data_IF_771818126531
#
_entry.id   IF_771818126531
#
_cell.length_a   1.000
_cell.length_b   1.000
_cell.length_c   1.000
_cell.angle_alpha   90.00
_cell.angle_beta   90.00
_cell.angle_gamma   90.00
#
_symmetry.space_group_name_H-M   'P 1'
#
loop_
_entity.id
_entity.type
_entity.pdbx_description
1 polymer ?
#
# COMPACT_ATOMS: atom_id res chain seq x y z
N UNK A 1 36.53 -3.83 -16.46
CA UNK A 1 35.95 -3.99 -15.03
C UNK A 1 34.98 -5.21 -15.23
N UNK A 2 34.89 -6.55 -14.70
CA UNK A 2 33.83 -7.57 -14.75
C UNK A 2 32.83 -6.92 -13.85
N UNK A 3 31.84 -6.98 -14.74
CA UNK A 3 30.45 -6.75 -14.07
C UNK A 3 29.55 -7.73 -13.78
N UNK A 4 29.12 -8.03 -12.11
CA UNK A 4 27.96 -8.44 -11.90
C UNK A 4 27.01 -8.07 -11.41
N UNK A 5 25.56 -8.74 -11.42
CA UNK A 5 24.36 -8.69 -10.97
C UNK A 5 24.33 -8.20 -9.50
N UNK A 6 23.39 -7.30 -9.31
CA UNK A 6 23.53 -7.06 -7.72
C UNK A 6 22.99 -7.80 -6.76
N UNK A 7 22.22 -8.41 -7.42
CA UNK A 7 21.37 -9.20 -6.19
C UNK A 7 22.07 -10.43 -6.18
N UNK A 8 23.04 -10.92 -7.04
CA UNK A 8 23.94 -12.38 -7.08
C UNK A 8 24.88 -11.67 -5.96
N UNK A 9 25.73 -10.90 -5.98
CA UNK A 9 26.60 -9.76 -5.33
C UNK A 9 26.56 -9.56 -3.54
N UNK A 10 25.07 -9.34 -3.74
CA UNK A 10 24.42 -9.27 -2.12
C UNK A 10 24.38 -10.35 -1.24
N UNK A 11 24.49 -11.27 -2.31
CA UNK A 11 24.02 -13.12 -1.49
C UNK A 11 25.53 -13.39 -1.21
N UNK A 12 26.39 -13.21 -2.44
CA UNK A 12 27.74 -13.29 -2.31
C UNK A 12 28.64 -13.27 -1.28
N UNK A 13 28.17 -11.92 -1.07
CA UNK A 13 28.53 -10.89 0.17
C UNK A 13 28.62 -11.11 1.37
N UNK A 14 27.35 -12.33 1.76
CA UNK A 14 26.39 -12.05 2.97
C UNK A 14 25.79 -11.08 3.27
N UNK A 15 25.45 -9.87 2.69
CA UNK A 15 24.57 -8.54 2.68
C UNK A 15 23.05 -9.36 2.53
N UNK A 16 23.23 -10.13 2.03
CA UNK A 16 21.34 -10.76 2.12
C UNK A 16 21.16 -11.91 2.04
N UNK A 17 20.41 -12.89 3.11
CA UNK A 17 20.32 -14.50 3.12
C UNK A 17 19.91 -14.88 2.01
N UNK A 18 19.48 -14.76 0.99
CA UNK A 18 18.83 -15.03 -0.72
C UNK A 18 19.19 -13.98 -1.54
N UNK A 19 18.95 -14.37 -2.88
CA UNK A 19 18.51 -13.35 -4.26
C UNK A 19 17.41 -13.04 -3.90
N UNK A 20 16.75 -13.48 -3.40
CA UNK A 20 15.07 -12.71 -3.14
C UNK A 20 14.79 -11.99 -2.25
N UNK A 21 15.67 -11.94 -1.15
CA UNK A 21 15.96 -10.92 -0.48
C UNK A 21 16.99 -9.82 -0.95
N UNK A 22 17.81 -9.91 -1.45
CA UNK A 22 19.09 -9.36 -2.03
C UNK A 22 17.74 -8.26 -3.29
N UNK A 23 16.97 -8.95 -4.10
CA UNK A 23 16.06 -7.98 -4.56
C UNK A 23 15.07 -7.27 -3.75
N UNK A 24 14.63 -7.85 -2.83
CA UNK A 24 13.50 -6.86 -2.20
C UNK A 24 14.48 -5.45 -1.67
N UNK A 25 15.35 -5.90 -0.90
CA UNK A 25 16.57 -4.91 -0.21
C UNK A 25 16.58 -3.59 -1.57
N UNK A 26 16.90 -3.97 -2.45
CA UNK A 26 17.44 -2.82 -3.96
C UNK A 26 15.97 -2.09 -4.37
N UNK A 27 15.03 -2.99 -4.58
CA UNK A 27 13.71 -2.55 -4.95
C UNK A 27 13.02 -1.46 -3.80
N UNK A 28 13.58 -1.89 -2.30
CA UNK A 28 13.23 -1.06 -1.45
C UNK A 28 13.93 0.22 -1.04
N UNK A 29 15.11 0.57 -2.13
CA UNK A 29 15.94 0.96 -2.24
C UNK A 29 17.04 1.47 -0.91
N UNK A 30 17.34 0.40 -0.10
CA UNK A 30 18.28 -0.21 0.75
C UNK A 30 19.63 -0.59 0.25
N UNK A 31 19.96 -0.54 -0.90
CA UNK A 31 21.36 -0.98 -1.32
C UNK A 31 21.68 0.46 -1.80
N UNK A 32 23.44 0.79 -1.43
CA UNK A 32 24.40 2.30 -2.03
C UNK A 32 24.64 0.75 -2.37
N UNK A 33 25.69 1.38 -3.95
CA UNK A 33 26.46 0.79 -4.36
C UNK A 33 27.94 2.00 -4.53
N UNK A 34 28.57 1.71 -4.01
CA UNK A 34 29.72 3.17 -4.18
C UNK A 34 28.91 4.54 -3.43
N UNK A 35 28.28 4.33 -2.29
CA UNK A 35 27.15 5.31 -1.35
C UNK A 35 26.27 5.90 -2.53
N UNK A 36 25.68 5.22 -3.59
CA UNK A 36 24.86 5.84 -4.47
C UNK A 36 23.58 4.89 -4.37
N UNK A 37 22.45 5.26 -4.21
CA UNK A 37 21.17 4.65 -4.14
C UNK A 37 20.69 3.71 -5.37
N UNK A 38 20.66 2.47 -5.54
CA UNK A 38 20.32 1.61 -6.87
C UNK A 38 19.06 0.76 -6.05
N UNK A 39 17.97 1.09 -7.03
CA UNK A 39 16.07 0.44 -7.08
C UNK A 39 16.36 -0.73 -7.68
N UNK A 40 17.02 -0.96 -9.18
CA UNK A 40 16.58 -1.82 -9.92
C UNK A 40 17.52 -2.69 -9.86
N UNK A 41 15.92 -3.60 -9.13
CA UNK A 41 16.54 -5.35 -8.97
C UNK A 41 17.33 -6.29 -9.91
N UNK A 42 17.39 -5.63 -11.09
CA UNK A 42 18.58 -6.16 -12.39
C UNK A 42 19.13 -5.48 -12.68
N UNK A 43 20.36 -4.24 -11.53
CA UNK A 43 20.89 -3.53 -11.96
C UNK A 43 22.18 -4.58 -12.18
N UNK A 44 23.47 -4.15 -13.19
CA UNK A 44 24.24 -4.74 -12.72
C UNK A 44 25.60 -3.44 -12.76
N UNK A 45 26.38 -4.30 -11.28
CA UNK A 45 27.34 -2.95 -11.01
C UNK A 45 28.98 -3.44 -11.49
N UNK A 46 29.93 -3.00 -11.31
CA UNK A 46 31.35 -3.54 -11.02
C UNK A 46 31.40 -4.61 -10.06
N UNK A 47 32.51 -6.04 -9.62
CA UNK A 47 32.13 -7.28 -9.05
C UNK A 47 32.60 -6.29 -7.77
N UNK A 48 33.83 -5.18 -8.08
CA UNK A 48 34.27 -4.54 -6.88
C UNK A 48 33.90 -3.68 -5.85
N UNK A 49 32.69 -3.49 -6.35
CA UNK A 49 31.84 -2.08 -5.81
C UNK A 49 31.29 -2.34 -4.59
N UNK A 50 31.29 -1.37 -3.82
CA UNK A 50 31.70 -1.05 -1.83
C UNK A 50 30.32 -1.19 -2.11
N UNK A 51 29.30 -2.45 -1.74
CA UNK A 51 27.77 -2.48 -1.37
C UNK A 51 27.68 -2.14 0.37
N UNK A 52 26.61 -1.54 0.66
CA UNK A 52 26.55 -1.03 1.99
C UNK A 52 24.75 -1.50 2.05
N UNK A 53 23.99 -2.09 2.82
CA UNK A 53 22.66 -2.41 2.89
C UNK A 53 22.30 -1.06 4.05
N UNK A 54 21.21 -0.31 3.81
CA UNK A 54 20.64 0.95 4.72
C UNK A 54 19.46 0.70 5.44
N UNK A 55 19.28 1.37 6.22
CA UNK A 55 17.49 1.09 6.86
C UNK A 55 17.77 -0.23 8.03
N UNK A 56 16.92 -0.66 8.59
CA UNK A 56 16.51 -1.74 9.71
C UNK A 56 15.38 -2.96 8.42
N UNK A 57 15.88 -3.47 8.33
CA UNK A 57 14.90 -4.70 7.79
C UNK A 57 13.62 -4.91 8.09
N UNK A 58 12.80 -4.42 6.71
CA UNK A 58 11.60 -4.15 6.74
C UNK A 58 10.47 -5.39 7.35
N UNK A 59 9.37 -5.31 8.40
CA UNK A 59 9.10 -6.30 9.13
C UNK A 59 7.97 -6.75 8.28
N UNK A 60 7.92 -6.46 7.05
CA UNK A 60 6.61 -6.77 5.76
C UNK A 60 7.81 -7.33 4.86
N UNK A 61 6.70 -8.14 3.95
CA UNK A 61 7.05 -8.65 2.44
C UNK A 61 8.02 -7.24 1.33
N UNK A 62 7.10 -6.07 1.56
CA UNK A 62 7.90 -4.86 1.23
C UNK A 62 6.68 -3.42 1.81
N UNK A 63 7.51 -2.25 1.56
CA UNK A 63 7.01 -0.96 2.29
C UNK A 63 5.59 -1.01 2.25
N UNK A 64 5.00 -1.42 1.68
CA UNK A 64 3.42 -1.34 1.31
C UNK A 64 3.24 -2.01 2.73
N UNK A 65 3.62 -2.41 3.78
CA UNK A 65 3.31 -3.48 4.98
C UNK A 65 3.33 -2.16 5.72
N UNK A 66 4.50 -0.81 5.89
CA UNK A 66 4.39 0.10 6.91
C UNK A 66 3.15 0.52 6.72
N UNK A 67 2.47 1.03 5.46
CA UNK A 67 1.46 1.88 5.30
C UNK A 67 0.17 1.54 5.82
N UNK A 68 -0.33 0.37 5.66
CA UNK A 68 -1.17 -0.76 6.68
C UNK A 68 -0.66 -0.27 8.07
N UNK A 69 0.56 -0.73 8.52
CA UNK A 69 0.61 -0.80 10.15
C UNK A 69 0.59 0.51 10.23
N UNK A 70 0.90 1.68 9.87
CA UNK A 70 0.59 2.92 10.20
C UNK A 70 -0.88 3.68 10.86
N UNK A 71 -1.35 2.55 9.58
CA UNK A 71 -3.54 2.92 9.77
C UNK A 71 -3.89 1.91 10.88
N UNK A 72 -3.33 1.27 11.36
CA UNK A 72 -3.91 -0.14 12.34
C UNK A 72 -3.19 0.65 13.53
N UNK A 73 -1.76 1.16 13.75
CA UNK A 73 -1.95 1.81 14.68
C UNK A 73 -2.82 2.99 15.19
N UNK A 74 -3.16 4.02 13.92
CA UNK A 74 -3.27 5.47 14.07
C UNK A 74 -5.16 5.21 14.60
N UNK A 75 -5.72 4.32 14.28
CA UNK A 75 -7.35 3.87 14.25
C UNK A 75 -7.58 2.78 14.93
N UNK A 76 -6.31 1.58 15.56
CA UNK A 76 -6.90 0.60 16.20
C UNK A 76 -8.00 -0.12 16.01
N UNK A 77 -7.35 -0.69 14.57
CA UNK A 77 -7.63 -1.67 13.90
C UNK A 77 -7.54 -3.02 14.54
N UNK A 78 -8.31 -3.41 14.55
CA UNK A 78 -7.60 -5.25 15.35
C UNK A 78 -7.92 -6.19 13.97
N UNK A 79 -7.60 -7.08 13.54
CA UNK A 79 -7.29 -8.16 12.58
C UNK A 79 -7.69 -9.52 13.44
N UNK A 80 -6.87 -9.41 14.27
CA UNK A 80 -6.99 -11.25 14.56
C UNK A 80 -8.89 -11.63 14.98
N UNK A 81 -8.54 -12.60 14.06
CA UNK A 81 -9.71 -13.60 13.94
C UNK A 81 -10.16 -13.25 13.11
N UNK A 82 -10.06 -11.89 11.92
CA UNK A 82 -10.65 -11.28 10.81
C UNK A 82 -10.59 -12.30 9.61
N UNK A 83 -11.65 -12.34 8.37
CA UNK A 83 -11.31 -12.31 6.87
C UNK A 83 -10.66 -11.41 6.16
N UNK A 84 -9.86 -11.14 5.67
CA UNK A 84 -9.69 -9.94 4.77
C UNK A 84 -9.29 -9.95 3.87
N UNK A 85 -9.83 -8.72 2.74
CA UNK A 85 -9.57 -8.63 1.21
C UNK A 85 -8.18 -7.57 0.94
N UNK A 86 -7.19 -7.67 0.35
CA UNK A 86 -6.62 -6.70 0.32
C UNK A 86 -5.90 -6.44 -1.16
N UNK A 87 -6.77 -5.19 -1.85
CA UNK A 87 -7.05 -4.83 -3.30
C UNK A 87 -5.67 -3.91 -3.70
N UNK A 88 -5.34 -4.88 -4.82
CA UNK A 88 -3.98 -4.77 -5.08
C UNK A 88 -2.94 -4.53 -4.44
N UNK A 89 -2.81 -6.09 -3.74
CA UNK A 89 -1.66 -6.56 -3.39
C UNK A 89 -0.22 -6.79 -4.10
N UNK A 90 -0.52 -6.65 -5.33
CA UNK A 90 1.33 -6.19 -5.41
C UNK A 90 1.75 -7.57 -5.07
N UNK A 91 2.91 -7.17 -4.26
CA UNK A 91 4.02 -8.00 -3.73
C UNK A 91 3.45 -8.42 -2.05
N UNK A 92 2.63 -8.27 -1.78
CA UNK A 92 1.74 -8.41 -0.83
C UNK A 92 1.78 -7.93 0.37
N UNK A 93 2.93 -6.20 0.86
CA UNK A 93 2.92 -6.14 1.74
C UNK A 93 1.85 -6.14 2.56
N UNK A 94 0.78 -5.51 1.95
CA UNK A 94 -0.49 -5.13 2.76
C UNK A 94 -1.22 -6.47 3.72
N UNK A 95 -1.06 -7.47 2.92
CA UNK A 95 -1.14 -8.82 2.85
C UNK A 95 -0.56 -9.23 4.31
N UNK A 96 1.15 -9.56 4.12
CA UNK A 96 1.73 -9.80 4.83
C UNK A 96 1.49 -9.22 6.16
N UNK A 97 1.05 -7.73 6.34
CA UNK A 97 0.55 -6.95 7.50
C UNK A 97 -0.48 -7.44 8.18
N UNK A 98 -1.07 -8.05 7.40
CA UNK A 98 -2.98 -8.28 7.85
C UNK A 98 -2.76 -9.77 8.30
N UNK A 99 -1.90 -10.39 7.95
CA UNK A 99 -1.41 -11.97 8.50
C UNK A 99 -0.89 -11.94 9.84
N UNK A 100 0.10 -11.12 9.73
CA UNK A 100 1.12 -10.84 11.37
C UNK A 100 0.27 -9.91 12.35
N UNK A 101 -0.84 -9.60 12.27
CA UNK A 101 -1.80 -8.55 13.04
C UNK A 101 -2.81 -9.61 12.87
N UNK A 102 -3.29 -10.65 12.98
CA UNK A 102 -3.81 -12.22 13.35
C UNK A 102 -5.14 -12.09 12.35
N UNK A 103 -5.27 -11.77 11.27
CA UNK A 103 -6.07 -12.31 10.01
C UNK A 103 -5.66 -13.61 9.88
N UNK A 104 -7.13 -14.38 9.85
CA UNK A 104 -7.34 -16.04 9.54
C UNK A 104 -7.46 -15.98 8.31
N UNK A 105 -7.71 -15.05 7.19
CA UNK A 105 -7.89 -15.26 5.76
C UNK A 105 -7.63 -14.03 4.80
N UNK A 106 -6.54 -13.96 3.52
CA UNK A 106 -6.46 -12.86 3.16
C UNK A 106 -6.54 -13.06 1.99
N UNK A 107 -7.96 -12.77 0.84
CA UNK A 107 -7.84 -12.53 -0.58
C UNK A 107 -7.10 -11.39 -0.90
N UNK A 108 -6.01 -11.92 -1.65
CA UNK A 108 -5.09 -10.88 -2.36
C UNK A 108 -5.35 -10.75 -3.84
N UNK A 109 -5.86 -9.95 -3.81
CA UNK A 109 -6.69 -9.27 -5.35
C UNK A 109 -5.64 -8.68 -5.77
N UNK A 110 -4.93 -8.58 -7.43
CA UNK A 110 -4.01 -8.07 -8.04
C UNK A 110 -4.62 -8.35 -9.43
N UNK A 111 -4.11 -7.36 -10.34
CA UNK A 111 -4.50 -7.34 -11.73
C UNK A 111 -3.39 -8.05 -12.25
N UNK A 112 -2.07 -7.91 -11.57
CA UNK A 112 -0.53 -8.12 -12.10
C UNK A 112 -0.62 -9.66 -12.44
N UNK A 113 0.54 -10.37 -12.25
CA UNK A 113 0.67 -12.18 -12.48
C UNK A 113 2.12 -12.17 -11.77
N UNK A 114 2.55 -13.24 -10.77
CA UNK A 114 3.45 -13.62 -10.62
C UNK A 114 4.47 -12.34 -9.92
N UNK A 115 3.39 -11.24 -8.94
CA UNK A 115 4.30 -10.48 -8.13
C UNK A 115 4.26 -10.65 -6.24
N UNK A 116 3.15 -11.31 -5.99
CA UNK A 116 3.31 -11.99 -5.14
C UNK A 116 4.56 -12.54 -4.41
N UNK A 117 4.40 -12.58 -3.07
CA UNK A 117 5.75 -12.95 -2.88
C UNK A 117 5.79 -14.38 -2.66
N UNK A 118 6.37 -15.30 -2.35
CA UNK A 118 6.11 -16.42 -2.53
C UNK A 118 6.16 -17.40 -1.05
N UNK A 119 6.29 -16.43 -0.22
CA UNK A 119 5.56 -16.73 1.05
C UNK A 119 4.47 -16.69 1.38
N UNK A 120 4.33 -15.51 0.97
CA UNK A 120 2.61 -15.67 0.99
C UNK A 120 1.81 -16.69 -0.06
N UNK A 121 2.15 -16.89 -1.16
CA UNK A 121 1.54 -17.33 -2.19
C UNK A 121 1.24 -18.69 -1.39
N UNK A 122 2.25 -19.30 -0.65
CA UNK A 122 1.91 -20.38 -0.16
C UNK A 122 1.83 -20.89 0.93
N UNK A 123 1.41 -19.70 2.00
CA UNK A 123 0.66 -19.82 3.22
C UNK A 123 -0.81 -19.93 3.02
N UNK A 124 -1.28 -21.00 3.63
CA UNK A 124 -2.33 -21.74 3.46
C UNK A 124 -3.57 -20.61 3.85
N UNK A 125 -3.41 -19.29 4.38
CA UNK A 125 -4.53 -18.49 4.32
C UNK A 125 -4.62 -17.15 3.60
N UNK A 126 -3.93 -17.53 2.67
CA UNK A 126 -3.79 -16.68 1.87
C UNK A 126 -4.65 -17.27 0.73
N UNK A 127 -5.45 -16.42 -0.26
CA UNK A 127 -6.35 -16.84 -1.50
C UNK A 127 -5.56 -16.13 -2.97
N UNK A 128 -4.74 -16.67 -3.32
CA UNK A 128 -4.33 -15.58 -4.31
C UNK A 128 -5.11 -15.52 -5.63
N UNK A 129 -5.61 -14.12 -5.85
CA UNK A 129 -6.26 -14.01 -6.86
C UNK A 129 -5.49 -12.65 -7.87
N UNK A 130 -4.68 -13.19 -8.33
CA UNK A 130 -3.79 -12.63 -9.39
C UNK A 130 -4.64 -12.40 -10.55
N UNK A 131 -4.16 -11.67 -11.76
CA UNK A 131 -5.19 -11.59 -12.89
C UNK A 131 -6.13 -11.02 -12.78
N UNK A 132 -6.67 -10.86 -11.54
CA UNK A 132 -8.05 -10.27 -11.58
C UNK A 132 -7.66 -8.87 -11.04
N UNK A 133 -9.08 -8.02 -11.81
CA UNK A 133 -9.44 -6.69 -11.67
C UNK A 133 -10.46 -6.53 -10.72
N UNK A 134 -10.68 -5.85 -9.60
CA UNK A 134 -11.60 -5.82 -9.03
C UNK A 134 -12.69 -5.45 -8.61
N UNK A 135 -12.63 -4.54 -10.47
CA UNK A 135 -14.37 -4.46 -10.57
C UNK A 135 -15.35 -5.45 -11.51
N UNK A 136 -14.43 -6.49 -11.39
CA UNK A 136 -15.18 -7.94 -11.83
C UNK A 136 -15.33 -8.72 -10.70
N UNK A 137 -14.76 -8.70 -9.54
CA UNK A 137 -14.93 -9.75 -8.12
C UNK A 137 -16.24 -9.51 -7.72
N UNK A 138 -16.88 -10.34 -7.74
CA UNK A 138 -18.29 -10.61 -6.65
C UNK A 138 -18.19 -11.65 -5.85
N UNK A 139 -19.48 -11.03 -4.63
CA UNK A 139 -19.41 -12.21 -4.00
C UNK A 139 -19.40 -13.20 -3.93
N UNK A 140 -19.73 -14.08 -5.00
CA UNK A 140 -19.68 -15.33 -5.22
C UNK A 140 -18.37 -16.06 -5.53
N UNK A 141 -17.34 -15.35 -5.81
CA UNK A 141 -15.80 -15.34 -6.04
C UNK A 141 -15.09 -15.77 -4.36
N UNK A 142 -16.22 -15.13 -3.31
CA UNK A 142 -15.40 -15.02 -1.87
C UNK A 142 -16.07 -16.19 -1.44
N UNK A 143 -15.63 -17.12 -1.19
CA UNK A 143 -16.37 -18.46 0.10
C UNK A 143 -16.82 -17.42 1.31
N UNK A 144 -16.20 -16.17 1.72
CA UNK A 144 -16.74 -15.73 2.70
C UNK A 144 -16.65 -14.10 2.81
N UNK A 145 -17.64 -13.30 3.10
CA UNK A 145 -17.66 -11.76 3.14
C UNK A 145 -16.36 -11.04 3.70
N UNK A 146 -15.30 -10.60 3.74
CA UNK A 146 -13.97 -9.79 4.16
C UNK A 146 -15.08 -9.18 5.31
N UNK A 147 -14.58 -9.03 6.76
CA UNK A 147 -14.54 -8.17 7.58
C UNK A 147 -13.68 -7.32 7.51
N UNK A 148 -13.13 -7.24 6.83
CA UNK A 148 -11.77 -5.82 6.23
C UNK A 148 -11.49 -5.82 5.25
N UNK A 149 -11.43 -4.49 4.40
CA UNK A 149 -10.46 -4.41 3.15
C UNK A 149 -9.29 -3.31 3.10
N UNK A 150 -8.27 -3.63 2.82
CA UNK A 150 -7.42 -2.77 2.27
C UNK A 150 -6.98 -2.29 1.04
N UNK A 151 -6.90 -0.85 0.52
CA UNK A 151 -7.13 -0.71 -0.93
C UNK A 151 -6.00 -0.04 -0.98
N UNK A 152 -5.02 -0.65 -1.67
CA UNK A 152 -3.65 -0.04 -2.45
C UNK A 152 -3.75 0.14 -4.40
N UNK A 153 -4.64 0.38 -4.59
CA UNK A 153 -4.51 0.30 -5.93
C UNK A 153 -3.85 1.83 -7.05
N UNK A 154 -3.48 1.09 -7.80
CA UNK A 154 -2.89 2.50 -8.70
C UNK A 154 -3.72 2.36 -10.10
N UNK A 155 -3.43 3.96 -11.44
CA UNK A 155 -4.14 4.41 -12.07
C UNK A 155 -5.35 4.08 -11.75
N UNK A 156 -6.11 3.58 -10.74
CA UNK A 156 -7.65 3.77 -10.50
C UNK A 156 -8.09 4.77 -9.75
N UNK A 157 -9.02 5.69 -9.93
CA UNK A 157 -9.83 6.28 -8.64
C UNK A 157 -10.56 5.36 -7.91
N UNK A 158 -10.71 5.98 -6.61
CA UNK A 158 -11.63 5.06 -5.36
C UNK A 158 -13.25 4.96 -5.77
N UNK A 159 -13.39 5.63 -6.53
CA UNK A 159 -14.85 5.85 -6.87
C UNK A 159 -15.10 4.80 -8.08
N UNK A 160 -14.22 4.22 -8.62
CA UNK A 160 -14.19 3.18 -9.07
C UNK A 160 -14.69 1.71 -8.47
N UNK A 161 -13.46 2.02 -7.30
CA UNK A 161 -13.36 0.62 -6.57
C UNK A 161 -14.48 0.37 -5.39
N UNK A 162 -14.46 1.66 -4.70
CA UNK A 162 -15.39 1.68 -3.35
C UNK A 162 -16.80 0.97 -3.79
N UNK A 163 -17.55 1.50 -4.80
CA UNK A 163 -18.44 0.35 -4.96
C UNK A 163 -18.79 -0.76 -5.04
N UNK A 164 -17.91 -1.38 -5.34
CA UNK A 164 -17.12 -2.83 -5.78
C UNK A 164 -17.15 -3.37 -4.02
N UNK A 165 -15.92 -2.86 -3.38
CA UNK A 165 -15.63 -3.37 -2.00
C UNK A 165 -17.03 -3.13 -1.34
N UNK A 166 -17.98 -2.53 -1.10
CA UNK A 166 -18.67 -2.24 -0.77
C UNK A 166 -19.51 -3.49 -0.36
N UNK A 167 -20.23 -4.14 -1.69
CA UNK A 167 -20.32 -5.31 -2.40
C UNK A 167 -20.20 -6.33 -1.78
N UNK A 168 -18.78 -6.21 -1.42
CA UNK A 168 -17.78 -7.95 -1.23
C UNK A 168 -18.30 -8.17 0.71
N UNK A 169 -18.01 -6.60 1.08
CA UNK A 169 -17.95 -7.23 2.86
C UNK A 169 -19.24 -7.53 3.19
N UNK A 170 -18.89 -7.82 4.63
CA UNK A 170 -19.59 -8.22 5.38
C UNK A 170 -20.24 -7.09 5.94
N UNK A 171 -21.52 -6.99 7.19
CA UNK A 171 -22.29 -6.02 7.00
C UNK A 171 -21.63 -4.92 8.05
N UNK A 172 -20.77 -5.04 8.76
CA UNK A 172 -19.94 -4.72 9.96
C UNK A 172 -18.33 -4.77 9.58
N UNK A 173 -18.13 -4.55 8.15
CA UNK A 173 -16.93 -4.40 7.39
C UNK A 173 -16.71 -3.09 7.12
N UNK A 174 -15.08 -3.22 7.30
CA UNK A 174 -14.47 -1.89 7.73
C UNK A 174 -13.41 -2.07 6.25
N UNK A 175 -13.11 -1.02 5.97
CA UNK A 175 -12.25 -0.21 4.82
C UNK A 175 -10.97 0.35 5.50
N UNK A 176 -10.00 0.57 4.73
CA UNK A 176 -8.39 1.24 5.40
C UNK A 176 -8.41 1.83 3.46
N UNK A 177 -8.29 2.66 3.18
CA UNK A 177 -7.83 3.18 1.80
C UNK A 177 -6.70 3.76 1.60
N UNK A 178 -6.03 3.65 0.51
CA UNK A 178 -5.18 5.03 0.65
C UNK A 178 -5.38 5.89 -0.56
N UNK A 179 -5.68 7.03 -0.21
CA UNK A 179 -6.07 8.06 -1.62
C UNK A 179 -4.48 8.30 -1.84
N UNK A 180 -4.53 8.43 -3.03
CA UNK A 180 -3.31 9.10 -3.81
C UNK A 180 -3.74 10.02 -4.38
N UNK A 181 -3.33 11.03 -4.28
CA UNK A 181 -3.78 12.26 -5.13
C UNK A 181 -2.85 12.53 -6.75
N UNK A 182 -2.02 11.67 -7.03
CA UNK A 182 -1.59 11.60 -8.34
C UNK A 182 -3.28 10.54 -9.41
N UNK A 183 -3.88 10.30 -9.17
CA UNK A 183 -4.73 9.50 -9.38
C UNK A 183 -5.98 9.70 -9.48
N UNK A 184 -6.53 10.94 -8.57
CA UNK A 184 -7.37 11.36 -8.08
C UNK A 184 -7.76 12.67 -8.85
N UNK A 185 -6.69 13.68 -8.87
CA UNK A 185 -6.82 14.96 -8.82
C UNK A 185 -7.20 15.38 -10.55
N UNK A 186 -7.06 14.18 -11.40
CA UNK A 186 -7.04 14.79 -12.47
C UNK A 186 -5.60 15.41 -13.52
N UNK A 187 -5.50 14.72 -14.65
CA UNK A 187 -4.91 15.45 -14.78
C UNK A 187 -4.02 16.72 -15.23
N UNK A 188 -4.66 17.63 -15.11
CA UNK A 188 -4.43 18.91 -15.29
C UNK A 188 -4.17 19.50 -13.96
N UNK A 189 -3.84 18.91 -12.90
CA UNK A 189 -3.42 19.29 -11.49
C UNK A 189 -2.35 17.81 -11.28
N UNK A 190 -1.95 17.24 -11.92
CA UNK A 190 -0.44 16.57 -12.01
C UNK A 190 0.60 16.79 -12.20
N UNK A 191 1.64 17.12 -11.65
CA UNK A 191 3.03 17.80 -12.18
C UNK A 191 3.56 16.80 -13.04
N UNK A 192 4.90 18.36 -13.36
CA UNK A 192 5.79 17.10 -14.27
C UNK A 192 6.10 16.05 -13.44
N UNK A 193 6.63 15.11 -13.76
CA UNK A 193 7.30 13.45 -13.44
C UNK A 193 5.49 12.59 -12.40
N UNK A 194 4.54 13.26 -12.95
CA UNK A 194 3.34 12.74 -11.92
C UNK A 194 3.53 12.71 -10.64
N UNK A 195 4.01 13.60 -10.14
CA UNK A 195 3.68 14.62 -8.06
C UNK A 195 2.47 15.60 -8.63
N UNK A 196 1.67 15.11 -7.45
CA UNK A 196 0.87 16.16 -7.30
C UNK A 196 1.84 17.07 -5.49
N UNK A 197 1.63 18.26 -5.62
CA UNK A 197 2.84 18.50 -5.07
C UNK A 197 1.88 19.98 -3.65
N UNK A 198 0.92 20.45 -4.61
CA UNK A 198 0.05 21.28 -4.07
C UNK A 198 -1.13 20.96 -2.66
N UNK A 199 -0.74 21.28 -1.63
CA UNK A 199 -1.48 21.32 -0.19
C UNK A 199 -3.06 21.50 -0.70
N UNK A 200 -3.40 22.43 -1.28
CA UNK A 200 -4.53 22.63 -1.95
C UNK A 200 -5.29 21.55 -2.90
N UNK A 201 -4.58 21.00 -3.80
CA UNK A 201 -4.81 19.88 -4.44
C UNK A 201 -4.92 18.61 -3.67
N UNK A 202 -4.55 18.45 -2.21
CA UNK A 202 -4.83 17.32 -1.81
C UNK A 202 -5.70 17.28 -0.57
N UNK A 203 -6.24 18.32 -0.69
CA UNK A 203 -7.13 18.83 0.42
C UNK A 203 -8.40 18.40 -0.19
N UNK A 204 -8.96 18.98 -1.66
CA UNK A 204 -9.88 19.15 -2.62
C UNK A 204 -10.03 17.49 -2.97
N UNK A 205 -9.14 16.72 -3.14
CA UNK A 205 -9.12 15.25 -3.80
C UNK A 205 -9.61 14.24 -2.34
N UNK A 206 -8.83 14.35 -0.84
CA UNK A 206 -9.41 14.42 0.08
C UNK A 206 -10.88 14.55 0.30
N UNK A 207 -11.45 15.40 0.58
CA UNK A 207 -12.48 15.96 1.08
C UNK A 207 -13.71 15.17 -0.66
N UNK A 208 -13.12 15.07 -2.35
CA UNK A 208 -14.31 14.56 -2.90
C UNK A 208 -14.27 12.89 -2.71
N UNK A 209 -13.04 12.51 -1.82
CA UNK A 209 -13.17 10.92 -1.70
C UNK A 209 -13.68 10.71 -0.42
N UNK A 210 -13.99 11.36 0.06
CA UNK A 210 -14.97 11.35 1.70
C UNK A 210 -16.42 11.46 1.10
N UNK A 211 -16.86 12.44 -0.16
CA UNK A 211 -18.33 12.51 -0.45
C UNK A 211 -18.76 11.39 -1.40
N UNK A 212 -17.81 10.85 -1.75
CA UNK A 212 -17.84 9.77 -2.33
C UNK A 212 -18.28 8.44 -2.07
N UNK A 213 -17.47 8.25 -1.22
CA UNK A 213 -17.35 7.02 0.46
C UNK A 213 -18.41 6.92 0.66
N UNK A 214 -19.31 8.32 1.32
CA UNK A 214 -20.77 8.60 2.29
C UNK A 214 -21.59 8.30 1.55
N UNK A 215 -21.37 9.16 -0.14
CA UNK A 215 -23.22 8.85 -1.63
C UNK A 215 -23.12 7.38 -1.34
N UNK A 216 -21.92 6.69 -0.94
CA UNK A 216 -22.33 4.81 -1.02
C UNK A 216 -22.25 4.51 0.41
N UNK A 217 -22.51 5.15 0.98
CA UNK A 217 -23.39 4.67 2.77
C UNK A 217 -22.49 4.19 3.48
N UNK A 218 -20.48 4.22 3.10
CA UNK A 218 -19.70 3.95 4.14
C UNK A 218 -19.74 5.38 5.31
N UNK A 219 -18.95 5.23 6.29
CA UNK A 219 -18.88 6.12 7.69
C UNK A 219 -17.45 6.24 7.92
N UNK A 220 -17.18 7.76 7.30
CA UNK A 220 -15.71 8.57 7.93
C UNK A 220 -15.59 7.95 9.38
N UNK A 221 -14.31 7.41 9.64
CA UNK A 221 -13.88 6.93 10.93
C UNK A 221 -12.68 7.84 11.36
N UNK A 222 -11.81 7.87 10.36
CA UNK A 222 -10.56 8.68 10.72
C UNK A 222 -9.80 9.06 9.60
N UNK A 223 -8.26 9.64 9.39
CA UNK A 223 -8.10 10.49 8.22
C UNK A 223 -6.62 10.55 8.85
N UNK A 224 -5.23 10.00 8.40
CA UNK A 224 -4.03 10.35 8.20
C UNK A 224 -3.13 9.80 7.28
N UNK A 225 -1.91 10.33 6.94
CA UNK A 225 -1.31 9.59 5.88
C UNK A 225 -0.11 8.91 6.25
N UNK A 226 0.22 8.49 5.43
CA UNK A 226 1.69 7.01 5.14
C UNK A 226 2.80 7.82 5.21
N UNK A 227 3.52 6.76 6.42
CA UNK A 227 4.38 6.69 6.80
C UNK A 227 5.62 7.39 5.30
N UNK A 228 5.16 6.60 4.30
CA UNK A 228 6.28 6.58 3.57
C UNK A 228 5.61 7.02 2.42
N UNK A 229 6.55 7.55 1.39
CA UNK A 229 6.14 8.59 0.13
C UNK A 229 5.84 7.00 -0.60
N UNK A 230 4.87 7.25 -2.12
CA UNK A 230 4.81 6.66 -3.19
C UNK A 230 5.89 6.43 -4.39
N UNK A 231 6.53 5.63 -4.79
CA UNK A 231 7.12 5.55 -5.71
C UNK A 231 7.73 6.39 -6.65
N UNK A 232 7.32 7.44 -6.66
CA UNK A 232 7.56 8.95 -7.69
C UNK A 232 7.45 9.92 -6.57
N UNK A 233 7.71 9.66 -4.83
CA UNK A 233 7.32 10.91 -4.48
C UNK A 233 6.80 11.26 -3.57
N UNK A 234 5.23 10.71 -4.17
CA UNK A 234 3.87 11.75 -3.88
C UNK A 234 3.32 11.35 -2.59
N UNK A 235 2.86 12.31 -1.86
CA UNK A 235 2.22 12.18 -0.47
C UNK A 235 1.01 10.83 -0.48
N UNK A 236 1.16 10.22 0.31
CA UNK A 236 -0.48 9.27 -0.03
C UNK A 236 -1.04 9.33 1.47
N UNK A 237 -2.34 9.56 1.42
CA UNK A 237 -3.60 9.05 2.68
C UNK A 237 -4.10 8.14 3.06
N UNK A 238 -4.04 7.99 4.26
CA UNK A 238 -5.27 6.46 4.54
C UNK A 238 -6.68 7.06 5.36
N UNK A 239 -7.56 6.78 4.58
CA UNK A 239 -8.91 6.81 5.13
C UNK A 239 -9.78 5.64 5.42
N UNK A 240 -9.94 5.43 6.65
CA UNK A 240 -10.49 4.58 7.70
C UNK A 240 -12.00 5.06 7.30
N UNK A 241 -12.70 3.88 7.05
CA UNK A 241 -14.23 3.90 6.82
C UNK A 241 -14.46 2.61 7.50
N UNK A 242 -15.83 2.31 7.74
CA UNK A 242 -17.14 1.41 8.56
C UNK A 242 -18.20 1.48 7.19
N UNK A 243 -19.01 0.36 7.60
CA UNK A 243 -20.23 -0.06 6.99
C UNK A 243 -21.25 0.55 7.78
N UNK A 244 -20.83 0.47 9.02
CA UNK A 244 -22.07 1.37 10.08
C UNK A 244 -21.22 1.39 10.99
N UNK A 245 -21.73 3.02 11.81
CA UNK A 245 -21.87 3.26 13.23
C UNK A 245 -20.55 4.45 12.81
N UNK A 246 -20.07 4.59 14.03
CA UNK A 246 -18.72 5.66 14.15
C UNK A 246 -18.69 6.81 14.14
N UNK A 247 -17.97 7.77 13.60
CA UNK A 247 -17.69 9.20 13.21
C UNK A 247 -18.64 9.67 11.95
N UNK A 248 -19.49 11.07 12.00
CA UNK A 248 -19.91 11.57 10.86
C UNK A 248 -19.55 11.90 10.05
N UNK A 249 -18.51 12.48 10.38
CA UNK A 249 -17.71 13.62 9.19
C UNK A 249 -16.63 13.89 9.48
N UNK A 250 -15.49 14.00 8.71
CA UNK A 250 -14.15 14.61 9.16
C UNK A 250 -14.32 16.25 8.32
N UNK A 251 -13.79 16.94 9.37
CA UNK A 251 -13.90 18.74 9.06
C UNK A 251 -13.46 18.77 8.47
N UNK A 252 -13.17 19.95 7.33
CA UNK A 252 -12.29 20.16 6.36
C UNK A 252 -10.85 21.26 7.16
N UNK A 253 -11.31 21.39 8.51
CA UNK A 253 -10.36 21.91 9.13
C UNK A 253 -9.08 20.47 10.13
N UNK A 254 -9.92 19.30 9.60
CA UNK A 254 -8.48 17.90 10.10
C UNK A 254 -8.24 17.66 8.44
N UNK A 255 -9.04 17.81 7.87
CA UNK A 255 -8.23 17.09 6.54
C UNK A 255 -7.11 18.22 6.23
N UNK A 256 -7.37 19.38 6.15
CA UNK A 256 -5.92 20.58 5.90
C UNK A 256 -4.97 20.80 7.57
N UNK A 257 -5.35 20.20 8.91
CA UNK A 257 -4.17 19.70 9.61
C UNK A 257 -3.47 18.54 8.83
N UNK A 258 -3.89 17.25 8.62
CA UNK A 258 -3.36 15.85 8.22
C UNK A 258 -2.43 16.40 6.75
N UNK A 259 -2.84 16.94 6.06
CA UNK A 259 -2.44 17.72 4.87
C UNK A 259 -0.91 18.47 5.46
N UNK A 260 -1.30 19.44 6.05
CA UNK A 260 0.12 20.44 6.82
C UNK A 260 0.72 19.42 7.59
N UNK A 261 0.56 18.52 8.29
CA UNK A 261 1.55 17.90 8.75
C UNK A 261 2.14 16.36 7.81
N UNK A 262 1.20 15.91 6.99
CA UNK A 262 1.92 15.18 5.74
C UNK A 262 3.69 16.18 5.44
N UNK A 263 3.24 16.74 4.93
CA UNK A 263 4.03 18.10 3.88
C UNK A 263 4.88 18.50 4.64
N UNK A 264 4.85 19.04 5.89
CA UNK A 264 6.13 18.90 7.45
C UNK A 264 6.82 17.83 7.35
N UNK A 265 6.19 16.81 7.77
CA UNK A 265 7.01 15.45 8.05
C UNK A 265 8.08 14.88 6.86
N UNK A 266 7.11 14.92 5.44
CA UNK A 266 7.30 13.83 4.56
C UNK A 266 8.40 14.95 3.46
N UNK A 267 8.32 16.17 3.14
CA UNK A 267 8.93 17.46 2.80
C UNK A 267 9.93 17.94 3.04
N UNK A 268 10.21 17.55 4.68
CA UNK A 268 11.13 18.38 5.33
C UNK A 268 12.47 17.77 5.47
#
# INVERSE_FOLDING_TARGET
>A
MKKERLDVLLTVQGLAPSRERAKRLIMAGQVLVNEQRVDKAGATVPADAVLRVVGEDLPYVSRGGLKLAKGIAAFGICLAGRTAADIGASTGGFTDCMLQNGAVKVYAIDVGYGQLDWKLRTDARVVNMERTNIRKVTPDMLDHAPDFASIDVAFISLDKVLPVVRTLLSPEGEVLALIKPQFEAGKDRVGKNGVVRDPAVHEDVIARVLVAAEGLGFVPRGLTFSPVKGPKGNIEYLLYLGMQGGRTAIADEEIAAVVEEAHRTLDG
#
